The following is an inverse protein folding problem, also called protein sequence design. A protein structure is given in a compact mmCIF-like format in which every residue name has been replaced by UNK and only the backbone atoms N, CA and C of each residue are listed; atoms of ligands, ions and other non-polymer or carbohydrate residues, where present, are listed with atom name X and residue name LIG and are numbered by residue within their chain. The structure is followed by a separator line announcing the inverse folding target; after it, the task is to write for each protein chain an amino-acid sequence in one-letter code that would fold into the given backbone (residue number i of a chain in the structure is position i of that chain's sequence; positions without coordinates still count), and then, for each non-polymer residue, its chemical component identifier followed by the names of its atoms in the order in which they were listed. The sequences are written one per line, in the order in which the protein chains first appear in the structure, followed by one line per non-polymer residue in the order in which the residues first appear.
data_IF_122334498729
#
_entry.id   IF_122334498729
#
_cell.length_a   1.000
_cell.length_b   1.000
_cell.length_c   1.000
_cell.angle_alpha   90.00
_cell.angle_beta   90.00
_cell.angle_gamma   90.00
#
_symmetry.space_group_name_H-M   'P 1'
#
loop_
_entity.id
_entity.type
_entity.pdbx_description
1 polymer ?
#
# COMPACT_ATOMS: atom_id res chain seq x y z
N UNK A 1 -6.18 8.63 3.84
CA UNK A 1 -5.49 7.41 2.86
C UNK A 1 -4.40 8.41 1.52
N UNK A 2 -3.88 7.41 1.00
CA UNK A 2 -2.77 8.30 0.51
C UNK A 2 -2.86 9.23 -0.51
N UNK A 3 -4.42 9.66 -1.16
CA UNK A 3 -4.86 10.41 -1.79
C UNK A 3 -5.61 11.65 -1.16
N UNK A 4 -5.64 11.68 0.28
CA UNK A 4 -6.64 12.34 0.77
C UNK A 4 -5.82 12.60 1.34
N UNK A 5 -4.07 13.25 1.48
CA UNK A 5 -3.21 13.67 2.21
C UNK A 5 -3.25 13.02 3.58
N UNK A 6 -3.65 11.98 3.85
CA UNK A 6 -3.91 11.38 4.96
C UNK A 6 -2.12 10.61 5.05
N UNK A 7 -2.05 10.21 6.08
CA UNK A 7 -0.19 9.30 6.26
C UNK A 7 0.72 10.50 6.78
N UNK A 8 1.97 10.31 6.89
CA UNK A 8 2.94 11.34 7.12
C UNK A 8 3.50 12.05 5.94
N UNK A 9 3.57 13.34 5.66
CA UNK A 9 4.06 14.25 4.86
C UNK A 9 4.78 14.35 4.18
N UNK A 10 5.66 13.99 4.70
CA UNK A 10 7.00 12.91 4.34
C UNK A 10 6.90 11.11 3.58
N UNK A 11 5.87 10.92 3.46
CA UNK A 11 5.96 9.65 2.95
C UNK A 11 6.53 9.57 1.63
N UNK A 12 7.81 9.14 1.75
CA UNK A 12 8.36 8.54 0.45
C UNK A 12 7.58 7.84 -1.15
N UNK A 13 6.69 6.52 -0.29
CA UNK A 13 5.50 6.52 -1.66
C UNK A 13 4.78 7.12 -2.08
N UNK A 14 4.02 8.34 -1.57
CA UNK A 14 3.22 9.44 -2.09
C UNK A 14 4.14 9.92 -2.90
N UNK A 15 6.00 10.67 -2.40
CA UNK A 15 6.36 11.74 -3.33
C UNK A 15 7.03 10.64 -5.06
N UNK A 16 7.20 8.88 -4.76
CA UNK A 16 7.13 8.28 -5.24
C UNK A 16 6.29 8.31 -6.54
N UNK A 17 4.95 8.12 -6.38
CA UNK A 17 3.45 7.99 -7.04
C UNK A 17 3.29 9.20 -7.55
N UNK A 18 3.41 10.68 -7.26
CA UNK A 18 3.43 11.84 -7.43
C UNK A 18 4.26 11.96 -8.50
N UNK A 19 5.64 11.71 -8.74
CA UNK A 19 6.65 11.93 -9.59
C UNK A 19 6.55 10.88 -10.82
N UNK A 20 5.83 10.01 -10.97
CA UNK A 20 5.53 8.62 -11.74
C UNK A 20 4.29 9.34 -12.56
N UNK A 21 3.30 10.35 -12.08
CA UNK A 21 2.09 10.62 -12.66
C UNK A 21 1.23 9.18 -12.04
N UNK A 22 1.38 8.64 -10.82
CA UNK A 22 0.10 7.41 -10.97
C UNK A 22 -0.68 7.81 -9.44
N UNK A 23 -2.21 7.07 -9.25
CA UNK A 23 -2.74 7.46 -8.00
C UNK A 23 -1.96 7.35 -6.21
N UNK A 24 -1.36 6.14 -7.18
CA UNK A 24 -1.03 4.80 -6.00
C UNK A 24 0.05 4.02 -6.19
N UNK A 25 0.47 3.10 -5.49
CA UNK A 25 1.64 1.44 -5.52
C UNK A 25 0.82 0.75 -6.78
N UNK A 26 -0.72 0.27 -6.36
CA UNK A 26 -1.17 -0.45 -7.41
C UNK A 26 -1.02 0.42 -8.48
N UNK A 27 -1.16 0.99 -9.08
CA UNK A 27 -1.12 1.46 -10.35
C UNK A 27 0.55 1.45 -11.25
N UNK A 28 1.35 1.09 -10.15
CA UNK A 28 2.96 0.70 -10.70
C UNK A 28 2.97 -0.47 -11.14
N UNK A 29 3.80 -1.24 -11.81
CA UNK A 29 3.94 -1.99 -13.21
C UNK A 29 5.04 -3.04 -12.07
N UNK A 30 5.89 -2.01 -11.35
CA UNK A 30 6.86 -2.74 -10.36
C UNK A 30 6.66 -3.02 -9.10
N UNK A 31 5.03 -2.72 -8.52
CA UNK A 31 4.75 -2.76 -7.06
C UNK A 31 5.07 -4.23 -6.27
N UNK A 32 5.05 -5.16 -7.18
CA UNK A 32 5.16 -6.52 -7.01
C UNK A 32 6.39 -6.57 -6.08
N UNK A 33 7.75 -6.15 -6.75
CA UNK A 33 8.86 -6.32 -6.55
C UNK A 33 9.76 -5.11 -5.92
N UNK A 34 8.68 -4.14 -6.11
CA UNK A 34 9.72 -2.79 -5.76
C UNK A 34 9.82 -2.44 -3.87
N UNK A 35 11.40 -2.70 -3.98
CA UNK A 35 12.44 -2.87 -2.45
C UNK A 35 11.70 -1.34 -1.77
N UNK A 36 11.25 -0.46 -2.18
CA UNK A 36 10.73 0.61 -1.65
C UNK A 36 9.59 0.51 -0.21
N UNK A 37 8.74 -1.00 -1.04
CA UNK A 37 7.78 -1.27 -0.33
C UNK A 37 8.33 -2.26 1.02
N UNK A 38 9.64 -2.97 0.96
CA UNK A 38 10.20 -3.90 1.78
C UNK A 38 10.07 -3.38 3.38
N UNK A 39 10.04 -2.41 3.88
CA UNK A 39 9.79 -1.62 5.04
C UNK A 39 8.46 -2.21 5.58
N UNK A 40 7.42 -2.84 4.63
CA UNK A 40 6.24 -3.22 5.12
C UNK A 40 6.30 -4.24 5.69
N UNK A 41 7.47 -5.29 4.87
CA UNK A 41 7.88 -6.67 5.32
C UNK A 41 8.05 -7.43 6.65
N UNK A 42 8.80 -7.04 7.64
CA UNK A 42 8.77 -7.08 8.95
C UNK A 42 7.15 -6.90 9.87
N UNK A 43 6.25 -6.51 9.41
CA UNK A 43 5.42 -6.12 10.46
C UNK A 43 4.28 -6.68 9.76
N UNK A 44 3.88 -6.50 8.04
CA UNK A 44 2.83 -6.83 7.31
C UNK A 44 3.27 -7.93 6.74
N UNK A 45 4.08 -8.24 6.22
CA UNK A 45 4.59 -9.70 5.91
C UNK A 45 4.65 -9.52 3.99
N UNK A 46 3.59 -10.13 3.39
CA UNK A 46 2.85 -10.04 2.17
C UNK A 46 1.93 -9.54 1.82
N UNK A 47 1.12 -8.69 3.30
CA UNK A 47 -0.40 -8.74 2.96
C UNK A 47 -0.31 -7.45 2.08
N UNK A 48 0.72 -6.39 2.01
CA UNK A 48 0.42 -5.00 1.45
C UNK A 48 1.10 -5.54 -0.05
N UNK A 49 1.65 -6.63 -0.47
CA UNK A 49 1.46 -6.39 -1.81
C UNK A 49 0.07 -7.40 -2.41
N UNK A 50 -0.45 -8.13 -1.40
CA UNK A 50 -1.77 -9.10 -1.88
C UNK A 50 -3.14 -7.93 -1.87
N UNK A 51 -3.07 -6.76 -1.02
CA UNK A 51 -3.43 -5.52 -1.35
C UNK A 51 -3.61 -4.80 -2.19
N UNK A 52 -2.34 -4.65 -2.45
CA UNK A 52 -1.90 -3.88 -4.18
C UNK A 52 -2.75 -4.91 -4.94
N UNK A 53 -2.25 -5.59 -5.23
CA UNK A 53 -3.06 -6.64 -6.31
C UNK A 53 -4.37 -6.47 -6.54
N UNK A 54 -4.77 -6.95 -5.31
CA UNK A 54 -6.61 -6.52 -5.48
C UNK A 54 -6.87 -5.36 -5.88
N UNK A 55 -6.47 -4.23 -5.74
CA UNK A 55 -6.61 -2.77 -6.16
C UNK A 55 -6.62 -2.68 -7.47
N UNK A 56 -5.08 -3.34 -7.90
CA UNK A 56 -4.98 -3.42 -9.31
C UNK A 56 -5.98 -4.13 -10.40
N UNK A 57 -6.38 -5.50 -9.80
CA UNK A 57 -7.88 -5.75 -10.52
C UNK A 57 -8.71 -5.45 -10.31
N UNK A 58 -9.32 -4.60 -9.07
CA UNK A 58 -11.06 -4.50 -8.76
C UNK A 58 -10.98 -3.53 -8.07
N UNK A 59 -10.46 -2.29 -8.85
CA UNK A 59 -10.36 -1.06 -8.37
C UNK A 59 -10.27 -0.81 -6.88
N UNK A 60 -10.47 0.17 -6.31
CA UNK A 60 -10.39 0.83 -5.05
C UNK A 60 -12.00 0.83 -4.40
N UNK A 61 -12.85 1.15 -5.02
CA UNK A 61 -14.22 1.20 -4.87
C UNK A 61 -14.74 -0.20 -4.01
N UNK A 62 -14.24 -1.49 -4.81
CA UNK A 62 -14.69 -3.03 -4.40
C UNK A 62 -13.51 -3.00 -3.64
N UNK A 63 -12.73 -2.88 -3.79
CA UNK A 63 -11.43 -3.32 -2.41
C UNK A 63 -11.94 -2.98 -1.35
N UNK A 64 -12.65 -1.57 -1.16
CA UNK A 64 -13.51 -0.64 -0.01
C UNK A 64 -14.14 -1.66 1.07
N UNK A 65 -15.08 -2.44 0.28
CA UNK A 65 -16.12 -3.10 0.17
C UNK A 65 -15.62 -5.12 0.90
N UNK A 66 -14.24 -4.87 0.17
CA UNK A 66 -13.89 -6.77 0.27
C UNK A 66 -13.10 -6.48 1.81
N UNK A 67 -12.72 -7.48 2.42
CA UNK A 67 -11.59 -8.20 3.18
C UNK A 67 -10.41 -7.94 2.50
N UNK A 68 -9.62 -7.41 3.78
CA UNK A 68 -8.48 -6.08 3.59
C UNK A 68 -7.09 -7.78 4.16
N UNK A 69 -6.01 -8.05 3.45
CA UNK A 69 -4.97 -8.46 3.92
C UNK A 69 -4.35 -8.01 5.37
N UNK A 70 -4.99 -8.36 6.36
CA UNK A 70 -3.76 -7.68 7.53
C UNK A 70 -2.61 -8.52 8.68
N UNK A 71 -1.88 -8.23 8.39
CA UNK A 71 -0.95 -9.13 9.41
C UNK A 71 0.03 -8.15 10.45
N UNK A 72 0.10 -8.14 11.78
CA UNK A 72 0.76 -7.32 12.39
C UNK A 72 1.28 -8.10 13.70
N UNK A 73 2.88 -7.94 13.17
CA UNK A 73 3.73 -8.67 14.20
C UNK A 73 3.84 -7.72 16.09
N UNK A 74 3.25 -5.95 15.02
CA UNK A 74 3.44 -5.23 16.53
C UNK A 74 2.44 -6.00 17.49
N UNK A 75 2.46 -5.81 18.50
CA UNK A 75 1.48 -6.23 19.86
C UNK A 75 0.71 -4.81 19.85
N UNK A 76 -0.33 -4.43 20.43
CA UNK A 76 -0.77 -3.18 20.51
C UNK A 76 -0.34 -2.66 21.83
N UNK A 77 0.23 -1.43 22.03
CA UNK A 77 0.46 -0.53 22.89
C UNK A 77 -1.13 -1.00 23.82
N UNK A 78 -0.99 -1.25 24.92
CA UNK A 78 -1.32 -1.35 26.28
C UNK A 78 -2.45 0.14 26.61
#
# INVERSE_FOLDING_TARGET
ACRGGGGPPFCKMRKCCQKKGIEGCWECDESETCEKLDFLKPNHGDAHIKNLRKIKKQRIEKFLEGKKYWYSNIKPKE
#
